data_IF_841057310912
#
_entry.id   IF_841057310912
#
_cell.length_a   1.000
_cell.length_b   1.000
_cell.length_c   1.000
_cell.angle_alpha   90.00
_cell.angle_beta   90.00
_cell.angle_gamma   90.00
#
_symmetry.space_group_name_H-M   'P 1'
#
loop_
_entity.id
_entity.type
_entity.pdbx_description
1 polymer ?
#
# COMPACT_ATOMS: atom_id res chain seq x y z
N UNK A 1 44.03 21.27 -5.87
CA UNK A 1 42.52 21.89 -5.26
C UNK A 1 41.59 21.27 -6.68
N UNK A 2 41.69 20.64 -7.41
CA UNK A 2 41.30 20.56 -8.89
C UNK A 2 40.35 19.41 -7.87
N UNK A 3 41.17 18.42 -7.39
CA UNK A 3 40.93 17.00 -7.29
C UNK A 3 39.79 16.73 -6.10
N UNK A 4 39.79 17.41 -4.85
CA UNK A 4 38.90 17.58 -3.69
C UNK A 4 37.56 17.81 -4.65
N UNK A 5 37.50 18.55 -5.05
CA UNK A 5 35.82 18.92 -5.79
C UNK A 5 35.14 17.70 -6.78
N UNK A 6 36.25 17.26 -6.96
CA UNK A 6 35.22 15.78 -7.92
C UNK A 6 34.74 14.57 -7.23
N UNK A 7 35.64 14.59 -5.57
CA UNK A 7 34.79 13.34 -4.81
C UNK A 7 33.95 14.04 -4.28
N UNK A 8 33.54 15.03 -3.82
CA UNK A 8 32.50 16.00 -3.28
C UNK A 8 31.34 15.82 -3.62
N UNK A 9 30.78 15.75 -5.94
CA UNK A 9 30.27 15.56 -6.61
C UNK A 9 30.26 13.79 -6.54
N UNK A 10 30.97 13.40 -6.33
CA UNK A 10 30.88 11.41 -6.15
C UNK A 10 30.30 10.93 -5.38
N UNK A 11 29.85 11.77 -4.17
CA UNK A 11 29.05 11.50 -3.19
C UNK A 11 27.97 11.89 -3.01
N UNK A 12 27.77 13.33 -4.06
CA UNK A 12 26.45 13.75 -3.80
C UNK A 12 25.43 12.52 -4.62
N UNK A 13 26.25 12.34 -5.72
CA UNK A 13 25.62 11.27 -6.78
C UNK A 13 24.74 9.87 -5.85
N UNK A 14 25.26 9.15 -4.63
CA UNK A 14 24.43 8.54 -3.98
C UNK A 14 23.08 8.53 -3.51
N UNK A 15 22.29 10.04 -3.71
CA UNK A 15 21.15 9.83 -3.68
C UNK A 15 20.44 8.58 -3.63
N UNK A 16 20.28 7.69 -2.78
CA UNK A 16 19.48 6.49 -2.51
C UNK A 16 18.64 6.70 -2.99
N UNK A 17 18.07 6.48 -4.24
CA UNK A 17 16.66 5.62 -4.61
C UNK A 17 16.26 5.36 -3.44
N UNK A 18 15.89 5.38 -2.46
CA UNK A 18 14.80 4.98 -1.30
C UNK A 18 13.29 4.69 -2.28
N UNK A 19 13.66 3.45 -2.14
CA UNK A 19 11.64 3.20 -1.81
C UNK A 19 10.50 3.37 -1.64
N UNK A 20 10.38 4.66 -2.05
CA UNK A 20 8.98 5.48 -1.34
C UNK A 20 7.77 5.44 -2.09
N UNK A 21 6.72 5.52 -1.11
CA UNK A 21 5.22 5.04 -1.54
C UNK A 21 4.99 5.91 -2.57
N UNK A 22 5.34 6.77 -2.95
CA UNK A 22 5.06 7.92 -4.42
C UNK A 22 4.98 6.51 -5.11
N UNK A 23 6.74 5.57 -5.36
CA UNK A 23 7.10 4.72 -6.67
C UNK A 23 6.49 3.90 -6.72
N UNK A 24 5.65 3.01 -5.43
CA UNK A 24 4.68 2.43 -5.46
C UNK A 24 3.23 2.76 -5.95
N UNK A 25 2.75 3.66 -6.83
CA UNK A 25 1.49 4.45 -7.04
C UNK A 25 1.80 3.26 -8.52
N UNK A 26 0.11 3.10 -8.30
CA UNK A 26 -0.13 2.06 -9.90
C UNK A 26 -0.15 0.73 -9.68
N UNK A 27 -0.37 0.37 -10.93
CA UNK A 27 -0.80 -1.38 -11.05
C UNK A 27 0.17 -2.25 -10.94
N UNK A 28 0.30 -3.27 -10.10
CA UNK A 28 0.38 -4.48 -9.85
C UNK A 28 0.11 -5.92 -10.52
N UNK A 29 0.68 -6.62 -11.28
CA UNK A 29 0.35 -8.16 -11.52
C UNK A 29 0.76 -8.93 -9.74
N UNK A 30 -0.23 -9.49 -9.41
CA UNK A 30 -0.21 -10.19 -8.32
C UNK A 30 0.59 -11.69 -8.66
N UNK A 31 1.56 -11.93 -8.10
CA UNK A 31 2.20 -12.80 -8.52
C UNK A 31 1.81 -14.20 -7.35
N UNK A 32 2.05 -14.15 -6.07
CA UNK A 32 1.01 -15.24 -5.29
C UNK A 32 0.76 -13.84 -4.06
N UNK A 33 -0.52 -15.08 -3.32
CA UNK A 33 -0.98 -14.58 -2.23
C UNK A 33 -1.04 -15.44 -1.03
N UNK A 34 -0.30 -15.32 -0.10
CA UNK A 34 0.04 -16.39 1.36
C UNK A 34 0.63 -17.71 0.49
N UNK A 35 1.60 -17.28 -0.12
CA UNK A 35 2.26 -18.34 -1.20
C UNK A 35 1.25 -19.48 -2.22
N UNK A 36 0.04 -18.62 -2.75
CA UNK A 36 -0.75 -19.38 -3.58
C UNK A 36 -0.47 -18.34 -4.90
N UNK A 37 -0.19 -18.71 -5.93
CA UNK A 37 -0.58 -18.37 -7.40
C UNK A 37 -2.05 -17.67 -7.43
N UNK A 38 -2.37 -16.86 -8.01
CA UNK A 38 -3.89 -16.18 -7.90
C UNK A 38 -4.31 -16.19 -9.44
N UNK A 39 -5.41 -17.00 -9.40
CA UNK A 39 -6.11 -17.15 -10.84
C UNK A 39 -6.91 -15.89 -11.23
N UNK A 40 -6.57 -15.33 -12.39
CA UNK A 40 -6.84 -14.49 -13.34
C UNK A 40 -8.25 -14.55 -13.56
N UNK A 41 -9.29 -13.60 -13.76
CA UNK A 41 -10.67 -13.51 -14.52
C UNK A 41 -10.84 -13.05 -15.93
N UNK A 42 -11.41 -12.80 -16.35
CA UNK A 42 -12.34 -12.46 -17.66
C UNK A 42 -11.47 -11.48 -17.71
N UNK A 43 -11.78 -10.31 -17.26
CA UNK A 43 -11.46 -8.82 -17.42
C UNK A 43 -10.22 -8.35 -17.13
N UNK A 44 -9.31 -7.88 -17.74
CA UNK A 44 -8.00 -7.91 -17.79
C UNK A 44 -7.73 -7.00 -16.37
N UNK A 45 -8.67 -5.55 -16.81
CA UNK A 45 -7.97 -4.80 -15.38
C UNK A 45 -8.37 -5.12 -14.12
N UNK A 46 -9.73 -5.99 -13.62
CA UNK A 46 -9.82 -6.43 -12.12
C UNK A 46 -9.09 -7.28 -11.57
N UNK A 47 -8.05 -8.12 -12.91
CA UNK A 47 -7.01 -8.67 -12.05
C UNK A 47 -5.57 -7.92 -11.70
N UNK A 48 -5.59 -6.91 -11.53
CA UNK A 48 -4.59 -5.74 -10.93
C UNK A 48 -4.66 -5.83 -9.76
N UNK A 49 -3.44 -5.48 -8.94
CA UNK A 49 -3.36 -5.43 -7.05
C UNK A 49 -3.39 -3.65 -7.47
N UNK A 50 -3.52 -2.67 -6.89
CA UNK A 50 -3.47 -1.28 -7.36
C UNK A 50 -2.79 -0.58 -5.91
N UNK A 51 -1.91 0.39 -5.76
CA UNK A 51 -2.03 1.34 -5.32
C UNK A 51 -1.92 2.52 -5.51
N UNK A 52 -3.21 3.41 -4.60
CA UNK A 52 -3.38 4.82 -5.40
C UNK A 52 -4.28 5.27 -4.16
N UNK A 53 -3.62 6.64 -3.82
CA UNK A 53 -4.09 8.08 -3.51
C UNK A 53 -5.83 8.05 -3.50
N UNK A 54 -6.70 8.01 -2.52
CA UNK A 54 -8.27 8.11 -2.06
C UNK A 54 -8.06 9.59 -1.30
N UNK A 55 -9.19 10.15 -1.98
CA UNK A 55 -9.32 11.68 -1.05
C UNK A 55 -9.87 11.51 -0.03
N UNK A 56 -9.79 11.89 0.96
CA UNK A 56 -10.46 12.56 2.39
C UNK A 56 -11.41 12.13 2.91
N UNK A 57 -12.58 11.46 2.10
CA UNK A 57 -13.76 11.55 2.45
C UNK A 57 -14.30 10.68 3.24
N UNK A 58 -13.62 9.65 3.34
CA UNK A 58 -13.96 8.55 4.24
C UNK A 58 -13.26 8.70 5.72
N UNK A 59 -12.23 9.02 6.10
CA UNK A 59 -11.83 9.11 6.93
C UNK A 59 -11.65 10.37 7.69
N UNK A 60 -11.84 10.59 9.20
CA UNK A 60 -11.26 11.96 9.74
C UNK A 60 -10.51 11.50 10.60
N UNK A 61 -9.66 12.48 11.65
CA UNK A 61 -9.15 12.45 12.79
C UNK A 61 -9.99 12.91 14.25
N UNK A 62 -9.90 12.33 15.03
CA UNK A 62 -11.11 12.01 15.98
C UNK A 62 -10.89 13.37 17.20
N UNK A 63 -9.55 14.16 16.70
CA UNK A 63 -9.47 15.17 17.56
C UNK A 63 -9.76 16.24 17.35
N UNK A 64 -9.10 16.46 15.47
CA UNK A 64 -9.50 17.92 14.91
C UNK A 64 -10.50 17.93 14.37
N UNK A 65 -11.19 16.45 14.02
CA UNK A 65 -12.02 16.21 13.16
C UNK A 65 -11.92 16.52 11.65
N UNK A 66 -10.51 17.00 11.07
CA UNK A 66 -10.35 16.96 10.09
C UNK A 66 -9.99 15.82 9.03
N UNK A 67 -10.13 15.78 7.89
CA UNK A 67 -10.20 14.93 6.84
C UNK A 67 -8.58 14.34 6.65
N UNK A 68 -8.74 13.24 6.84
CA UNK A 68 -7.81 12.72 7.03
C UNK A 68 -7.15 11.94 5.26
N UNK A 69 -6.05 12.57 4.52
CA UNK A 69 -5.70 11.94 3.45
C UNK A 69 -5.05 10.08 3.42
N UNK A 70 -5.07 9.26 2.46
CA UNK A 70 -4.83 8.10 2.40
C UNK A 70 -4.65 7.73 1.46
N UNK A 71 -3.72 6.75 1.20
CA UNK A 71 -3.34 5.98 0.23
C UNK A 71 -4.15 4.40 0.20
N UNK A 72 -4.76 2.95 -0.59
CA UNK A 72 -5.29 2.01 -0.65
C UNK A 72 -4.60 1.45 -1.30
N UNK A 73 -4.25 0.49 -0.75
CA UNK A 73 -2.98 -1.14 -1.50
C UNK A 73 -4.43 -2.16 -1.70
N UNK A 74 -4.89 -2.06 -2.66
CA UNK A 74 -5.96 -3.11 -3.14
C UNK A 74 -4.97 -4.49 -3.58
N UNK A 75 -5.04 -5.20 -2.77
CA UNK A 75 -4.27 -6.21 -3.55
C UNK A 75 -5.31 -7.65 -3.83
N UNK A 76 -5.32 -7.82 -5.35
CA UNK A 76 -6.26 -8.88 -6.28
C UNK A 76 -5.42 -10.31 -5.52
N UNK A 77 -6.55 -10.98 -5.27
CA UNK A 77 -6.18 -12.57 -4.56
C UNK A 77 -7.05 -13.45 -5.51
N UNK A 78 -7.59 -13.29 -6.45
CA UNK A 78 -8.18 -14.17 -7.95
C UNK A 78 -9.07 -13.78 -8.07
N UNK A 79 -9.57 -15.27 -9.11
CA UNK A 79 -11.11 -14.71 -9.65
C UNK A 79 -11.55 -16.12 -9.52
N UNK A 80 -12.84 -16.63 -8.88
CA UNK A 80 -13.48 -17.73 -8.65
C UNK A 80 -15.31 -16.99 -9.38
N UNK A 81 -15.53 -17.26 -10.37
CA UNK A 81 -16.68 -17.02 -10.83
C UNK A 81 -18.08 -17.13 -10.74
N UNK A 82 -18.56 -15.95 -10.76
CA UNK A 82 -18.05 -14.94 -11.52
C UNK A 82 -17.39 -13.78 -10.89
N UNK A 83 -16.73 -14.09 -9.25
CA UNK A 83 -16.67 -13.06 -8.38
C UNK A 83 -15.18 -12.70 -8.70
N UNK A 84 -14.14 -11.99 -8.76
CA UNK A 84 -13.26 -11.27 -8.32
C UNK A 84 -13.06 -11.36 -6.39
N UNK A 85 -12.18 -11.53 -6.40
CA UNK A 85 -11.51 -11.09 -4.46
C UNK A 85 -10.37 -10.19 -4.49
N UNK A 86 -10.78 -9.20 -3.44
CA UNK A 86 -9.11 -7.87 -3.06
C UNK A 86 -9.05 -8.36 -1.57
N UNK A 87 -8.31 -7.62 -1.23
CA UNK A 87 -7.84 -6.84 -0.28
C UNK A 87 -7.01 -5.76 0.01
N UNK A 88 -7.90 -4.94 0.52
CA UNK A 88 -7.60 -3.85 0.61
C UNK A 88 -7.20 -3.06 2.31
N UNK A 89 -5.59 -2.56 2.02
CA UNK A 89 -5.09 -2.21 3.30
C UNK A 89 -5.14 -0.15 2.82
N UNK A 90 -5.47 0.32 4.18
CA UNK A 90 -5.41 1.43 3.84
C UNK A 90 -4.84 2.03 5.00
N UNK A 91 -3.74 3.20 4.40
CA UNK A 91 -2.97 3.99 4.71
C UNK A 91 -3.36 5.23 5.35
N UNK A 92 -3.18 5.75 6.22
CA UNK A 92 -3.45 6.97 6.91
C UNK A 92 -2.40 8.18 6.95
N UNK A 93 -2.08 9.13 5.37
CA UNK A 93 -1.45 10.01 5.76
C UNK A 93 -1.38 10.65 6.99
N UNK A 94 0.07 10.93 7.61
CA UNK A 94 0.31 11.73 8.94
C UNK A 94 0.12 11.35 9.81
N UNK A 95 -0.72 9.95 10.45
CA UNK A 95 -1.32 9.40 11.40
C UNK A 95 -0.57 7.98 11.89
N UNK A 96 0.25 7.62 10.89
CA UNK A 96 1.40 6.39 11.66
C UNK A 96 2.74 6.84 11.37
N UNK A 97 3.82 5.97 11.28
CA UNK A 97 5.04 5.71 11.56
C UNK A 97 5.29 4.99 9.88
N UNK A 98 5.55 6.24 8.95
CA UNK A 98 6.58 5.16 7.55
C UNK A 98 7.89 5.22 7.80
N UNK A 99 8.52 4.45 6.85
CA UNK A 99 10.17 4.12 7.01
C UNK A 99 10.38 3.84 5.79
N UNK A 100 11.04 4.58 5.23
CA UNK A 100 11.55 4.07 3.96
C UNK A 100 13.14 4.11 3.45
N UNK A 101 13.70 3.13 3.15
CA UNK A 101 14.81 2.89 2.80
C UNK A 101 14.91 2.79 1.05
N UNK A 102 16.38 1.96 0.94
CA UNK A 102 16.77 1.49 -0.46
C UNK A 102 15.50 0.37 -0.82
N UNK A 103 15.47 -0.59 -0.38
CA UNK A 103 14.87 -1.69 -0.62
C UNK A 103 13.48 -2.18 0.00
N UNK A 104 13.28 -1.02 1.32
CA UNK A 104 12.24 -1.78 2.47
C UNK A 104 11.30 -0.40 2.33
N UNK A 105 10.01 -0.52 2.31
CA UNK A 105 9.17 0.52 2.78
C UNK A 105 8.41 -0.16 4.16
N UNK A 106 7.88 0.49 5.12
CA UNK A 106 7.60 0.20 6.22
C UNK A 106 6.26 0.76 7.05
N UNK A 107 5.19 0.54 7.14
CA UNK A 107 3.95 1.36 7.54
C UNK A 107 3.51 0.80 8.84
N UNK A 108 3.19 1.87 9.94
CA UNK A 108 2.67 1.06 11.01
C UNK A 108 1.95 2.40 11.46
N UNK A 109 0.44 1.98 12.14
CA UNK A 109 -0.45 2.78 12.51
C UNK A 109 -1.20 1.94 13.48
N UNK A 110 -1.55 1.99 14.76
CA UNK A 110 -2.63 1.85 15.70
C UNK A 110 -3.44 2.52 16.42
N UNK A 111 -4.27 3.75 16.18
CA UNK A 111 -5.32 4.63 15.91
C UNK A 111 -6.75 4.54 15.96
N UNK A 112 -6.97 5.23 16.64
CA UNK A 112 -9.15 5.62 16.50
C UNK A 112 -8.98 6.74 15.58
N UNK A 113 -9.88 6.52 14.60
CA UNK A 113 -10.10 7.54 13.86
C UNK A 113 -11.81 7.24 13.35
N UNK A 114 -12.28 8.67 13.03
CA UNK A 114 -13.58 8.41 12.56
C UNK A 114 -14.00 8.19 11.08
N UNK A 115 -14.93 6.84 10.28
CA UNK A 115 -15.10 5.95 9.27
C UNK A 115 -16.56 6.70 8.98
N UNK A 116 -16.29 7.28 7.76
CA UNK A 116 -17.78 7.28 6.81
C UNK A 116 -18.73 6.23 6.82
N UNK A 117 -19.33 6.11 7.13
CA UNK A 117 -20.11 4.74 6.44
C UNK A 117 -21.84 5.15 6.11
N UNK A 118 -22.07 5.14 4.70
CA UNK A 118 -23.48 5.95 4.33
C UNK A 118 -23.64 7.13 4.93
N UNK A 119 -22.33 7.83 4.79
CA UNK A 119 -22.50 9.35 5.39
C UNK A 119 -22.51 9.61 6.67
N UNK A 120 -22.50 8.61 7.77
CA UNK A 120 -22.67 9.22 9.08
C UNK A 120 -21.00 8.57 9.37
N UNK A 121 -19.91 9.35 10.17
CA UNK A 121 -18.91 9.10 10.63
C UNK A 121 -19.26 8.59 11.89
N UNK A 122 -18.52 7.59 12.15
CA UNK A 122 -18.22 6.70 13.61
C UNK A 122 -16.89 5.96 13.86
N UNK A 123 -16.43 6.20 14.88
CA UNK A 123 -15.33 5.86 15.81
C UNK A 123 -14.97 4.54 15.44
N UNK A 124 -13.63 4.43 14.85
CA UNK A 124 -13.47 2.67 15.04
C UNK A 124 -11.54 2.64 15.19
N UNK A 125 -11.36 1.49 15.67
CA UNK A 125 -9.83 1.49 15.68
C UNK A 125 -9.46 0.83 14.32
N UNK A 126 -8.00 1.65 13.92
CA UNK A 126 -7.67 0.97 12.69
C UNK A 126 -6.28 0.41 13.11
N UNK A 127 -5.82 -0.80 13.01
CA UNK A 127 -4.29 -0.91 13.46
C UNK A 127 -4.05 -1.98 11.90
N UNK A 128 -2.70 -1.23 11.23
CA UNK A 128 -2.00 -1.76 10.34
C UNK A 128 -0.87 -1.29 10.71
N UNK A 129 -0.12 -2.76 10.24
CA UNK A 129 1.44 -3.18 10.27
C UNK A 129 1.77 -3.69 8.72
N UNK A 130 2.53 -3.04 7.63
CA UNK A 130 2.77 -3.25 6.59
C UNK A 130 4.21 -3.30 6.45
N UNK A 131 4.81 -4.13 5.53
CA UNK A 131 6.32 -4.41 5.25
C UNK A 131 5.86 -4.86 3.88
N UNK A 132 7.01 -4.31 2.84
CA UNK A 132 7.16 -4.17 1.64
C UNK A 132 8.86 -4.23 1.50
N UNK A 133 9.44 -5.33 0.91
CA UNK A 133 10.55 -5.38 0.64
C UNK A 133 11.20 -5.43 -1.08
N UNK A 134 11.56 -5.04 -1.26
CA UNK A 134 12.37 -5.01 -3.01
C UNK A 134 13.23 -5.61 -3.18
N UNK A 135 12.99 -6.92 -3.85
CA UNK A 135 13.58 -8.44 -3.95
C UNK A 135 14.82 -7.75 -5.66
N UNK A 136 16.04 -8.48 -5.33
CA UNK A 136 16.92 -8.24 -6.74
C UNK A 136 16.37 -8.63 -7.88
N UNK A 137 15.04 -9.18 -8.41
CA UNK A 137 14.39 -9.40 -9.74
C UNK A 137 13.70 -8.12 -9.58
N UNK A 138 13.40 -7.27 -9.25
CA UNK A 138 12.30 -5.85 -9.16
C UNK A 138 10.74 -6.47 -8.44
N UNK A 139 10.74 -7.82 -7.85
CA UNK A 139 9.23 -8.37 -7.18
C UNK A 139 9.32 -7.15 -5.98
N UNK A 140 8.18 -6.90 -5.49
CA UNK A 140 7.84 -6.29 -4.54
C UNK A 140 7.54 -8.20 -3.65
N UNK A 141 8.02 -8.17 -2.22
CA UNK A 141 7.61 -8.94 -1.46
C UNK A 141 6.99 -7.85 -0.06
N UNK A 142 6.16 -8.67 0.71
CA UNK A 142 5.56 -7.49 1.43
C UNK A 142 4.11 -8.78 2.26
N UNK A 143 3.73 -7.92 3.70
CA UNK A 143 3.37 -8.57 4.56
C UNK A 143 2.44 -7.37 5.09
N UNK A 144 1.42 -7.41 5.23
CA UNK A 144 -0.03 -6.51 5.48
C UNK A 144 -0.44 -7.09 6.68
N UNK A 145 -0.47 -6.98 8.04
CA UNK A 145 -1.46 -6.93 9.28
C UNK A 145 -2.63 -6.30 9.27
N UNK A 146 -3.67 -6.15 9.35
CA UNK A 146 -4.95 -5.40 9.57
C UNK A 146 -5.52 -5.70 11.26
N UNK A 147 -5.71 -5.41 11.71
CA UNK A 147 -6.84 -5.56 12.76
C UNK A 147 -7.50 -4.17 12.71
N UNK A 148 -9.25 -4.46 13.53
CA UNK A 148 -10.11 -3.87 13.76
C UNK A 148 -10.95 -4.24 14.94
N UNK A 149 -11.07 -4.06 16.07
CA UNK A 149 -12.36 -4.77 17.02
C UNK A 149 -13.65 -4.57 16.89
N UNK A 150 -13.24 -2.96 16.61
CA UNK A 150 -15.06 -1.98 16.45
C UNK A 150 -15.67 -3.01 15.07
N UNK A 151 -15.22 -3.18 14.37
CA UNK A 151 -15.11 -4.03 12.91
C UNK A 151 -15.65 -5.62 13.37
N UNK A 152 -15.07 -6.01 13.74
CA UNK A 152 -14.84 -7.41 14.24
C UNK A 152 -14.02 -8.02 13.14
N UNK A 153 -12.42 -7.70 12.81
CA UNK A 153 -11.86 -8.24 12.17
C UNK A 153 -10.38 -8.03 11.86
N UNK A 154 -9.59 -9.08 11.68
CA UNK A 154 -8.66 -9.38 12.08
C UNK A 154 -7.87 -10.47 10.55
N UNK A 155 -7.00 -10.12 10.08
CA UNK A 155 -6.16 -10.39 8.75
C UNK A 155 -4.91 -10.01 8.46
N UNK A 156 -4.04 -11.50 8.19
CA UNK A 156 -2.86 -11.09 7.97
C UNK A 156 -3.00 -11.80 6.49
N UNK A 157 -1.92 -10.80 5.54
CA UNK A 157 -1.38 -11.36 4.25
C UNK A 157 -0.18 -10.90 3.95
N UNK A 158 0.27 -12.21 3.31
CA UNK A 158 1.50 -12.10 2.83
C UNK A 158 1.29 -12.33 1.63
N UNK A 159 2.05 -11.42 0.26
CA UNK A 159 2.13 -11.35 -0.99
C UNK A 159 3.30 -10.86 -1.84
N UNK A 160 3.52 -11.52 -2.87
CA UNK A 160 4.42 -11.02 -3.53
C UNK A 160 3.79 -10.18 -5.13
N UNK A 161 3.67 -9.18 -5.73
CA UNK A 161 3.65 -8.28 -6.67
C UNK A 161 4.83 -7.88 -7.53
N UNK A 162 4.65 -7.34 -8.72
CA UNK A 162 5.59 -7.12 -9.48
C UNK A 162 4.44 -5.42 -10.34
N UNK A 163 5.62 -4.69 -10.81
CA UNK A 163 5.22 -3.61 -10.84
C UNK A 163 4.59 -3.41 -12.67
N UNK A 164 3.15 -3.25 -13.20
CA UNK A 164 3.40 -3.08 -14.23
C UNK A 164 2.49 -1.39 -14.76
N UNK A 165 1.95 -1.84 -16.19
CA UNK A 165 1.07 -0.66 -16.48
C UNK A 165 -0.31 -1.12 -15.77
N UNK A 166 -0.75 0.00 -16.16
CA UNK A 166 -2.87 0.28 -15.57
C UNK A 166 -3.36 -0.18 -16.92
N UNK A 167 -4.42 -1.25 -16.99
CA UNK A 167 -5.36 -1.59 -18.14
C UNK A 167 -6.67 -0.95 -17.64
N UNK A 168 -6.59 -0.25 -18.87
CA UNK A 168 -7.96 0.71 -18.91
C UNK A 168 -8.89 -0.32 -19.03
N UNK A 169 -10.44 -0.19 -18.55
CA UNK A 169 -11.71 -0.37 -18.93
C UNK A 169 -12.05 0.27 -20.08
N UNK A 170 -11.70 -0.14 -21.67
CA UNK A 170 -12.33 0.65 -22.78
C UNK A 170 -13.71 -0.39 -23.55
#
# INVERSE_FOLDING_TARGET
MKKIILILFLTYSAKSFALNLSDLHGCFKTIDINGKSVSSGPDQWRNQSLLEDLGSRTYKDTETNQSIDISVLTLFEGYKSPYYKYNPFVILHDHGVLIETEDTLQYFVDKDVMMSSYGIYKKVDHYLNLQIVKSSNGDLTGKASFKSKIRNRDRTVNFTIKKENCVSND
#
